data_IF_244258832568
#
_entry.id   IF_244258832568
#
_cell.length_a   1.000
_cell.length_b   1.000
_cell.length_c   1.000
_cell.angle_alpha   90.00
_cell.angle_beta   90.00
_cell.angle_gamma   90.00
#
_symmetry.space_group_name_H-M   'P 1'
#
loop_
_entity.id
_entity.type
_entity.pdbx_description
1 polymer ?
#
# COMPACT_ATOMS: atom_id res chain seq x y z
N UNK A 1 0.38 -24.02 1.17
CA UNK A 1 0.44 -23.46 1.46
C UNK A 1 0.18 -22.12 1.15
N UNK A 2 -0.81 -21.22 2.11
CA UNK A 2 -1.19 -19.42 1.68
C UNK A 2 -0.39 -18.64 2.03
N UNK A 3 -0.19 -17.56 0.64
CA UNK A 3 0.75 -16.49 1.28
C UNK A 3 0.33 -15.28 1.13
N UNK A 4 0.50 -14.96 2.26
CA UNK A 4 0.07 -13.20 3.14
C UNK A 4 1.63 -11.70 2.83
N UNK A 5 1.54 -11.71 2.32
CA UNK A 5 2.94 -10.50 2.16
C UNK A 5 2.10 -9.05 2.51
N UNK A 6 2.40 -8.42 3.26
CA UNK A 6 2.38 -6.95 3.96
C UNK A 6 3.51 -6.28 3.56
N UNK A 7 3.11 -4.80 3.31
CA UNK A 7 4.27 -3.91 2.57
C UNK A 7 4.04 -2.53 3.72
N UNK A 8 4.99 -2.33 4.28
CA UNK A 8 5.21 -1.37 4.93
C UNK A 8 7.07 -0.02 4.47
N UNK A 9 6.44 0.99 4.87
CA UNK A 9 7.31 2.12 4.10
C UNK A 9 6.58 3.40 4.43
N UNK A 10 7.25 4.52 4.68
CA UNK A 10 7.15 5.39 3.97
C UNK A 10 5.90 5.74 2.91
N UNK A 11 5.48 6.79 3.34
CA UNK A 11 4.33 7.73 1.86
C UNK A 11 5.57 7.80 0.38
N UNK A 12 5.49 7.41 -0.84
CA UNK A 12 5.90 7.32 -1.70
C UNK A 12 7.60 6.54 -1.98
N UNK A 13 7.36 5.90 -0.78
CA UNK A 13 8.28 5.14 -1.18
C UNK A 13 8.92 3.75 -2.44
N UNK A 14 7.60 4.02 -3.18
CA UNK A 14 7.81 3.31 -4.59
C UNK A 14 6.85 1.66 -3.62
N UNK A 15 6.33 1.25 -2.87
CA UNK A 15 5.89 0.30 -2.39
C UNK A 15 4.46 0.03 -3.47
N UNK A 16 3.67 0.70 -4.05
CA UNK A 16 2.85 0.47 -4.77
C UNK A 16 3.04 -0.19 -6.59
N UNK A 17 4.50 0.15 -6.62
CA UNK A 17 5.00 0.10 -7.81
C UNK A 17 5.47 -1.36 -7.82
N UNK A 18 6.43 -1.68 -7.02
CA UNK A 18 6.79 -3.26 -6.33
C UNK A 18 5.98 -4.08 -6.70
N UNK A 19 4.54 -3.51 -5.15
CA UNK A 19 3.33 -4.44 -5.19
C UNK A 19 2.59 -5.23 -6.16
N UNK A 20 2.65 -4.12 -7.09
CA UNK A 20 1.79 -4.45 -8.54
C UNK A 20 2.53 -5.31 -9.30
N UNK A 21 3.69 -5.03 -9.53
CA UNK A 21 4.75 -5.98 -10.17
C UNK A 21 5.21 -7.38 -9.45
N UNK A 22 4.90 -7.96 -8.38
CA UNK A 22 4.99 -8.87 -7.50
C UNK A 22 3.82 -9.59 -7.28
N UNK A 23 2.61 -9.00 -7.35
CA UNK A 23 1.11 -9.38 -7.75
C UNK A 23 0.85 -10.45 -9.08
N UNK A 24 1.57 -9.48 -10.35
CA UNK A 24 1.68 -9.91 -11.41
C UNK A 24 2.51 -11.24 -11.25
N UNK A 25 3.89 -11.44 -11.02
CA UNK A 25 5.27 -12.52 -11.00
C UNK A 25 4.28 -13.75 -9.78
N UNK A 26 3.38 -13.25 -8.95
CA UNK A 26 3.21 -14.95 -7.89
C UNK A 26 2.03 -14.96 -8.04
N UNK A 27 1.15 -13.77 -9.19
CA UNK A 27 -0.01 -14.20 -9.78
C UNK A 27 -0.84 -14.35 -8.34
N UNK A 28 -0.85 -13.52 -7.34
CA UNK A 28 -1.52 -12.93 -5.95
C UNK A 28 -2.30 -11.94 -6.63
N UNK A 29 -3.71 -11.63 -5.83
CA UNK A 29 -4.34 -10.09 -6.05
C UNK A 29 -3.45 -9.37 -4.68
N UNK A 30 -3.43 -7.51 -5.86
CA UNK A 30 -3.01 -6.88 -5.15
C UNK A 30 -3.96 -5.77 -4.54
N UNK A 31 -3.86 -6.38 -3.30
CA UNK A 31 -5.32 -5.40 -2.40
C UNK A 31 -4.37 -3.79 -1.47
N UNK A 32 -4.86 -3.28 -2.54
CA UNK A 32 -4.50 -1.56 -2.10
C UNK A 32 -5.38 -0.92 -1.20
N UNK A 33 -5.01 -1.01 -0.15
CA UNK A 33 -6.17 -0.56 0.89
C UNK A 33 -6.61 1.22 0.71
N UNK A 34 -5.79 1.89 -0.06
CA UNK A 34 -6.22 3.35 -0.12
C UNK A 34 -6.80 3.44 -1.31
N UNK A 35 -6.63 2.35 -2.40
CA UNK A 35 -7.91 2.35 -3.70
C UNK A 35 -9.11 1.93 -3.16
N UNK A 36 -9.38 1.01 -2.36
CA UNK A 36 -10.60 0.42 -1.75
C UNK A 36 -11.23 1.52 -1.35
N UNK A 37 -10.23 2.85 -0.40
CA UNK A 37 -11.14 3.67 0.08
C UNK A 37 -11.62 4.42 -0.36
N UNK A 38 -10.60 4.90 -1.86
CA UNK A 38 -11.00 6.09 -2.66
C UNK A 38 -12.37 5.07 -3.61
N UNK A 39 -12.38 3.77 -3.66
CA UNK A 39 -13.56 3.46 -3.83
C UNK A 39 -14.49 4.16 -3.43
N UNK A 40 -14.79 3.77 -1.98
CA UNK A 40 -15.51 3.87 -1.18
C UNK A 40 -15.98 5.58 -1.52
N UNK A 41 -15.26 6.51 -0.99
CA UNK A 41 -15.32 8.29 -1.02
C UNK A 41 -16.12 7.97 -2.87
N UNK A 42 -15.83 7.32 -3.94
CA UNK A 42 -16.24 7.64 -4.96
C UNK A 42 -17.52 7.50 -5.17
N UNK A 43 -18.09 6.39 -4.56
CA UNK A 43 -19.51 5.20 -4.18
C UNK A 43 -20.12 6.41 -3.07
N UNK A 44 -19.78 7.26 -2.63
CA UNK A 44 -20.67 8.59 -2.03
C UNK A 44 -21.33 7.99 -0.73
N UNK A 45 -21.02 6.55 -0.15
CA UNK A 45 -21.03 5.33 1.01
C UNK A 45 -20.91 6.20 2.38
N UNK A 46 -21.82 6.08 3.24
CA UNK A 46 -21.25 6.28 4.38
C UNK A 46 -20.39 6.48 5.30
N UNK A 47 -19.76 4.76 4.60
CA UNK A 47 -18.48 4.58 5.12
C UNK A 47 -17.53 5.48 4.12
N UNK A 48 -17.48 5.75 3.07
CA UNK A 48 -16.81 6.80 2.15
C UNK A 48 -16.52 7.97 2.40
N UNK A 49 -17.80 8.70 3.18
CA UNK A 49 -18.09 9.99 3.64
C UNK A 49 -17.28 9.91 4.91
N UNK A 50 -17.09 8.99 5.50
CA UNK A 50 -15.94 9.17 7.06
C UNK A 50 -14.79 9.16 6.33
N UNK A 51 -14.44 8.23 5.91
CA UNK A 51 -13.32 7.92 5.43
C UNK A 51 -12.61 9.08 4.65
N UNK A 52 -13.18 10.08 3.89
CA UNK A 52 -13.09 10.94 3.39
C UNK A 52 -12.45 12.15 4.04
N UNK A 53 -13.00 12.55 5.57
CA UNK A 53 -12.56 13.58 6.49
C UNK A 53 -11.07 13.44 6.94
N UNK A 54 -10.66 11.85 6.94
CA UNK A 54 -9.53 11.06 7.32
C UNK A 54 -8.51 11.55 6.70
N UNK A 55 -8.57 11.13 5.01
CA UNK A 55 -7.72 10.58 4.05
C UNK A 55 -7.29 12.53 3.62
N UNK A 56 -8.50 13.34 3.66
CA UNK A 56 -8.12 15.06 2.78
C UNK A 56 -7.17 15.72 3.79
N UNK A 57 -6.79 15.36 5.40
CA UNK A 57 -6.28 15.66 6.54
C UNK A 57 -5.15 14.91 6.64
N UNK A 58 -4.53 13.87 5.86
CA UNK A 58 -3.56 13.36 5.73
C UNK A 58 -3.77 11.79 7.16
N UNK A 59 -4.87 11.70 7.85
CA UNK A 59 -4.72 10.79 9.19
C UNK A 59 -5.25 9.38 8.88
N UNK A 60 -5.19 8.91 9.86
CA UNK A 60 -5.85 7.41 9.19
C UNK A 60 -7.34 7.27 9.62
N UNK A 61 -7.98 6.44 8.61
CA UNK A 61 -9.76 5.81 9.09
C UNK A 61 -9.52 5.21 10.13
N UNK A 62 -10.68 5.29 11.02
CA UNK A 62 -10.86 4.39 12.11
C UNK A 62 -10.83 3.39 11.74
N UNK A 63 -10.04 2.26 12.78
CA UNK A 63 -9.50 1.02 12.79
C UNK A 63 -10.75 0.07 12.18
N UNK A 64 -12.18 0.11 12.71
CA UNK A 64 -13.01 -0.96 12.35
C UNK A 64 -13.71 -0.54 11.53
N UNK A 65 -13.63 0.94 10.43
CA UNK A 65 -13.76 0.99 9.20
C UNK A 65 -12.75 0.20 8.18
N UNK A 66 -11.43 0.45 8.56
CA UNK A 66 -10.57 0.13 7.63
C UNK A 66 -10.56 -1.58 7.86
N UNK A 67 -10.79 -2.30 9.10
CA UNK A 67 -10.57 -3.32 8.82
C UNK A 67 -11.86 -4.16 8.58
N UNK A 68 -13.04 -3.96 8.44
CA UNK A 68 -14.23 -4.17 7.46
C UNK A 68 -14.28 -3.98 6.33
N UNK A 69 -13.36 -3.11 5.64
CA UNK A 69 -13.40 -2.90 3.74
C UNK A 69 -12.18 -4.40 3.95
N UNK A 70 -11.56 -4.33 4.36
CA UNK A 70 -10.51 -5.19 4.30
C UNK A 70 -10.57 -6.67 4.40
N UNK A 71 -11.44 -6.87 5.65
CA UNK A 71 -12.07 -8.52 6.14
C UNK A 71 -12.90 -8.57 4.47
N UNK A 72 -13.91 -8.20 3.81
CA UNK A 72 -14.69 -8.20 3.08
C UNK A 72 -14.18 -8.43 1.62
N UNK A 73 -12.66 -7.35 1.63
CA UNK A 73 -11.94 -8.15 0.28
C UNK A 73 -11.29 -9.16 0.54
N UNK A 74 -10.65 -9.53 1.37
CA UNK A 74 -9.48 -10.89 1.97
C UNK A 74 -10.71 -12.15 1.57
N UNK A 75 -11.88 -11.75 2.16
CA UNK A 75 -13.29 -12.90 1.98
C UNK A 75 -13.09 -13.34 0.69
N UNK A 76 -12.69 -12.76 -0.30
CA UNK A 76 -13.31 -12.88 -1.86
C UNK A 76 -12.26 -13.96 -1.88
N UNK A 77 -12.92 -14.91 -3.05
CA UNK A 77 -12.19 -15.71 -3.35
C UNK A 77 -11.00 -16.01 -4.33
N UNK A 78 -10.19 -14.55 -4.97
CA UNK A 78 -9.45 -14.60 -5.49
C UNK A 78 -8.46 -14.40 -4.10
N UNK A 79 -8.60 -14.51 -3.25
CA UNK A 79 -7.87 -14.56 -2.20
C UNK A 79 -7.70 -15.28 -1.30
N UNK A 80 -7.79 -16.72 -1.51
CA UNK A 80 -7.92 -18.16 -1.30
C UNK A 80 -6.47 -18.50 -0.98
N UNK A 81 -5.55 -18.51 -2.29
CA UNK A 81 -4.28 -18.58 -2.10
C UNK A 81 -3.32 -17.52 -1.65
N UNK A 82 -3.55 -16.45 -1.27
CA UNK A 82 -2.97 -15.43 -0.77
C UNK A 82 -3.42 -14.31 -1.13
N UNK A 83 -2.24 -13.48 -0.74
CA UNK A 83 -2.89 -11.91 -1.04
C UNK A 83 -1.26 -11.32 -1.02
N UNK A 84 -1.36 -9.88 -1.84
CA UNK A 84 -0.04 -8.99 -1.44
C UNK A 84 -0.99 -7.45 -0.71
N UNK A 85 -0.69 -7.37 0.34
CA UNK A 85 -1.58 -5.99 0.95
C UNK A 85 -0.80 -4.99 1.03
N UNK A 86 -1.51 -3.92 -0.10
CA UNK A 86 -0.72 -2.86 0.58
C UNK A 86 -1.09 -1.53 1.18
N UNK A 87 -0.72 -0.60 2.19
CA UNK A 87 -1.36 0.24 3.32
C UNK A 87 -2.00 -0.18 4.15
N UNK A 88 -2.08 -1.29 4.62
CA UNK A 88 -2.78 -1.93 5.83
C UNK A 88 -1.57 -3.02 6.23
N UNK A 89 -1.62 -3.03 7.94
CA UNK A 89 -1.51 -2.37 8.40
C UNK A 89 -0.45 -1.14 8.78
N UNK A 90 -1.37 -0.34 9.36
CA UNK A 90 -0.34 1.53 9.84
C UNK A 90 -0.49 1.62 11.05
N UNK A 91 -1.00 1.18 11.97
CA UNK A 91 -0.86 1.22 13.41
C UNK A 91 -0.49 -0.38 14.14
N UNK A 92 -0.07 -0.05 15.14
CA UNK A 92 -0.17 -1.46 15.86
C UNK A 92 -1.56 -2.31 16.13
N UNK A 93 -2.74 -1.66 16.44
CA UNK A 93 -4.02 -1.55 16.47
C UNK A 93 -4.07 -2.44 15.32
N UNK A 94 -4.16 -1.51 14.05
CA UNK A 94 -4.51 -2.24 12.62
C UNK A 94 -3.81 -4.02 12.52
N UNK A 95 -2.27 -3.62 13.16
CA UNK A 95 -1.74 -5.30 12.86
C UNK A 95 -2.43 -6.39 13.68
N UNK A 96 -3.32 -5.89 14.51
CA UNK A 96 -3.98 -7.11 15.74
C UNK A 96 -5.28 -7.57 15.14
N UNK A 97 -5.45 -6.22 14.14
CA UNK A 97 -6.78 -6.60 13.60
C UNK A 97 -6.69 -7.45 12.26
N UNK A 98 -5.86 -7.49 11.87
CA UNK A 98 -5.17 -8.17 10.56
C UNK A 98 -5.24 -9.32 10.93
N UNK A 99 -4.21 -9.81 12.43
CA UNK A 99 -4.32 -11.25 12.47
C UNK A 99 -5.82 -11.32 12.95
N UNK A 100 -6.38 -11.46 13.60
CA UNK A 100 -7.92 -11.51 14.15
C UNK A 100 -8.32 -11.83 12.44
N UNK A 101 -8.61 -11.13 11.74
CA UNK A 101 -9.07 -11.35 10.54
C UNK A 101 -8.56 -12.46 9.65
N UNK A 102 -6.41 -12.39 9.50
CA UNK A 102 -6.47 -13.92 9.04
C UNK A 102 -6.84 -15.29 9.63
N UNK A 103 -6.90 -15.26 11.09
CA UNK A 103 -7.26 -16.23 11.70
C UNK A 103 -8.77 -16.87 11.56
N UNK A 104 -9.38 -15.99 11.52
CA UNK A 104 -10.87 -16.23 11.26
C UNK A 104 -11.13 -17.07 9.70
N UNK A 105 -10.32 -16.42 9.13
CA UNK A 105 -10.57 -16.39 7.36
C UNK A 105 -9.15 -17.53 6.67
N UNK A 106 -8.57 -17.93 7.48
CA UNK A 106 -7.87 -19.33 7.49
C UNK A 106 -7.83 -20.49 8.28
N UNK A 107 -8.12 -20.51 9.20
CA UNK A 107 -8.39 -21.47 9.85
C UNK A 107 -7.22 -22.41 10.35
N UNK A 108 -7.68 -23.49 10.02
CA UNK A 108 -6.31 -24.55 9.81
C UNK A 108 -5.25 -24.42 9.03
N UNK A 109 -5.61 -23.77 7.44
CA UNK A 109 -4.46 -23.63 7.22
C UNK A 109 -2.70 -23.38 7.15
N UNK A 110 -1.90 -23.97 6.24
CA UNK A 110 -1.02 -23.39 6.37
C UNK A 110 -0.78 -22.31 5.61
N UNK A 111 -0.13 -21.38 6.52
CA UNK A 111 0.13 -19.99 5.98
C UNK A 111 1.71 -19.29 6.02
N UNK A 112 2.19 -18.63 4.87
CA UNK A 112 3.39 -18.14 5.00
C UNK A 112 2.80 -16.79 5.58
N UNK A 113 3.43 -16.28 6.24
CA UNK A 113 3.14 -14.56 6.27
C UNK A 113 4.55 -13.97 6.32
N UNK A 114 4.58 -12.85 5.50
CA UNK A 114 5.67 -12.17 5.54
C UNK A 114 5.31 -10.19 5.72
N UNK A 115 6.07 -9.67 6.07
CA UNK A 115 6.27 -8.13 6.46
C UNK A 115 7.36 -7.85 5.94
N UNK A 116 7.15 -6.93 4.45
CA UNK A 116 8.15 -6.20 3.61
C UNK A 116 8.30 -4.97 3.98
N UNK A 117 9.41 -4.41 4.47
CA UNK A 117 9.80 -3.15 4.74
C UNK A 117 10.96 -2.31 3.77
N UNK A 118 10.24 -1.53 2.98
CA UNK A 118 11.24 -0.56 2.36
C UNK A 118 11.40 0.58 2.90
N UNK A 119 13.03 0.34 3.02
CA UNK A 119 13.80 1.45 3.49
C UNK A 119 14.26 1.97 2.54
N UNK A 120 14.13 3.59 2.40
CA UNK A 120 14.30 5.01 1.95
C UNK A 120 14.90 5.96 2.83
N UNK A 121 15.68 6.71 2.40
CA UNK A 121 16.20 8.26 2.42
C UNK A 121 14.45 8.95 2.24
N UNK A 122 14.45 10.18 3.56
CA UNK A 122 13.15 10.74 3.62
C UNK A 122 13.25 12.23 2.50
N UNK A 123 15.05 12.39 2.24
CA UNK A 123 14.79 13.81 1.54
C UNK A 123 13.85 13.79 0.37
N UNK A 124 13.98 12.83 -0.32
CA UNK A 124 13.15 12.85 -1.64
C UNK A 124 11.59 12.70 -1.65
N UNK A 125 11.26 12.29 -0.90
CA UNK A 125 9.76 11.11 -0.58
C UNK A 125 8.69 12.58 -0.93
N UNK A 126 9.03 13.48 -0.13
CA UNK A 126 7.69 14.86 -0.48
C UNK A 126 7.84 15.39 -2.06
N UNK A 127 8.87 15.75 -2.71
CA UNK A 127 8.84 15.96 -4.26
C UNK A 127 8.31 14.85 -5.33
N UNK A 128 8.50 13.09 -4.31
CA UNK A 128 7.54 12.31 -5.09
C UNK A 128 6.33 11.90 -4.95
N UNK A 129 5.77 12.91 -3.72
CA UNK A 129 4.46 13.05 -3.36
C UNK A 129 3.55 13.67 -4.69
N UNK A 130 4.47 14.87 -4.33
CA UNK A 130 3.77 16.02 -5.67
C UNK A 130 3.37 15.29 -6.79
N UNK A 131 4.97 15.14 -7.58
CA UNK A 131 5.05 15.10 -8.68
C UNK A 131 4.31 13.71 -9.37
N UNK A 132 3.59 12.95 -8.24
CA UNK A 132 3.25 11.59 -8.98
C UNK A 132 2.07 11.60 -9.76
N UNK A 133 1.71 11.04 -10.63
CA UNK A 133 0.31 10.76 -11.22
C UNK A 133 -0.31 9.30 -11.45
N UNK A 134 -1.18 8.99 -11.35
CA UNK A 134 -1.69 7.77 -11.49
C UNK A 134 -2.74 7.89 -12.32
N UNK A 135 -3.05 6.31 -13.27
CA UNK A 135 -4.07 6.35 -14.03
C UNK A 135 -5.37 5.52 -13.22
N UNK A 136 -6.41 6.53 -13.75
CA UNK A 136 -7.52 5.72 -12.73
C UNK A 136 -8.11 4.77 -13.17
N UNK A 137 -7.85 4.08 -14.28
CA UNK A 137 -8.32 2.88 -15.05
C UNK A 137 -7.77 1.98 -14.59
N UNK A 138 -6.18 1.73 -14.78
CA UNK A 138 -5.56 0.26 -14.56
C UNK A 138 -4.82 0.48 -13.53
N UNK A 139 -4.70 1.62 -12.33
CA UNK A 139 -3.75 1.59 -10.82
C UNK A 139 -2.27 2.51 -10.97
N UNK A 140 -1.74 1.76 -12.47
CA UNK A 140 -0.81 2.60 -13.07
C UNK A 140 0.05 4.09 -12.57
N UNK A 141 1.04 3.80 -11.52
CA UNK A 141 1.82 5.10 -11.06
C UNK A 141 2.71 5.18 -11.94
N UNK A 142 3.00 6.54 -11.97
CA UNK A 142 3.95 7.44 -12.58
C UNK A 142 4.60 8.97 -11.97
N UNK A 143 5.71 9.27 -11.84
CA UNK A 143 6.22 10.11 -11.45
C UNK A 143 6.77 11.35 -12.61
N UNK A 144 6.19 12.43 -12.76
CA UNK A 144 7.24 13.26 -13.79
C UNK A 144 7.79 13.79 -13.74
N UNK A 145 8.88 13.66 -12.56
CA UNK A 145 9.80 14.31 -12.22
C UNK A 145 11.05 13.22 -12.45
N UNK A 146 10.38 11.63 -11.73
CA UNK A 146 11.86 10.64 -11.81
C UNK A 146 11.63 9.13 -12.66
N UNK A 147 9.85 9.10 -12.84
CA UNK A 147 9.76 7.97 -13.81
C UNK A 147 8.70 8.91 -14.89
N UNK A 148 8.88 9.47 -15.78
CA UNK A 148 7.36 9.96 -16.48
C UNK A 148 7.48 8.92 -17.54
N UNK A 149 6.05 9.44 -17.95
CA UNK A 149 5.16 8.60 -19.18
C UNK A 149 5.70 8.36 -19.82
N UNK A 150 5.78 7.85 -21.15
CA UNK A 150 6.21 7.96 -22.22
C UNK A 150 5.61 9.09 -23.17
N UNK A 151 4.18 9.16 -23.10
CA UNK A 151 3.60 10.64 -23.42
C UNK A 151 3.24 11.44 -22.32
N UNK A 152 3.04 12.56 -22.53
CA UNK A 152 2.51 13.00 -20.92
C UNK A 152 1.31 13.27 -20.97
N UNK A 153 1.17 12.81 -19.89
CA UNK A 153 -0.41 12.98 -19.02
C UNK A 153 -1.22 11.54 -19.58
N UNK A 154 -0.31 10.87 -20.34
CA UNK A 154 -1.13 9.69 -20.93
C UNK A 154 -0.23 8.59 -20.39
N UNK A 155 -1.23 7.72 -20.25
CA UNK A 155 -0.75 6.03 -19.34
C UNK A 155 -0.46 4.99 -20.27
N UNK A 156 1.37 4.57 -20.56
CA UNK A 156 1.71 3.95 -21.10
C UNK A 156 0.49 2.48 -21.22
N UNK A 157 0.41 1.96 -20.17
CA UNK A 157 -0.31 0.27 -20.04
C UNK A 157 -1.54 0.29 -20.77
N UNK A 158 -2.20 1.71 -20.69
CA UNK A 158 -3.82 1.20 -21.35
C UNK A 158 -4.19 2.74 -22.21
N UNK A 159 -3.47 3.83 -22.05
CA UNK A 159 -3.77 4.63 -22.45
C UNK A 159 -4.19 5.78 -22.32
N UNK A 160 -4.98 5.74 -21.02
CA UNK A 160 -6.41 6.78 -20.24
C UNK A 160 -4.91 7.48 -20.01
N UNK A 161 -6.04 8.93 -19.68
CA UNK A 161 -5.27 9.94 -18.64
C UNK A 161 -5.53 9.99 -17.62
N UNK A 162 -4.14 10.25 -17.10
CA UNK A 162 -3.33 10.41 -16.00
C UNK A 162 -3.55 11.22 -14.90
N UNK A 163 -4.11 11.08 -13.83
CA UNK A 163 -4.46 12.26 -12.64
C UNK A 163 -3.82 12.34 -11.45
N UNK A 164 -4.01 13.42 -10.94
CA UNK A 164 -3.18 13.51 -9.78
C UNK A 164 -4.29 13.19 -8.40
N UNK A 165 -3.70 13.08 -7.49
CA UNK A 165 -4.47 12.72 -6.70
C UNK A 165 -4.89 13.85 -5.94
N UNK A 166 -5.85 13.83 -4.99
CA UNK A 166 -6.26 15.58 -4.20
C UNK A 166 -5.80 15.58 -3.23
N UNK A 167 -4.85 14.43 -2.31
CA UNK A 167 -4.17 14.27 -1.13
C UNK A 167 -2.44 14.32 -2.07
N UNK A 168 -2.30 14.73 -2.84
CA UNK A 168 -1.03 14.50 -3.64
C UNK A 168 -0.68 16.30 -3.10
N UNK A 169 -0.36 16.60 -2.46
CA UNK A 169 -0.11 18.32 -2.01
C UNK A 169 1.49 18.50 -1.21
N UNK A 170 1.89 19.33 -1.24
CA UNK A 170 2.57 19.66 0.10
C UNK A 170 2.27 19.49 1.80
N UNK A 171 1.10 20.30 1.88
CA UNK A 171 0.41 20.48 2.85
C UNK A 171 0.30 18.81 3.67
N UNK A 172 -0.25 18.39 2.63
CA UNK A 172 -0.89 16.99 3.22
C UNK A 172 0.04 15.87 2.97
N UNK A 173 0.81 16.07 2.25
CA UNK A 173 2.71 15.09 2.46
C UNK A 173 3.04 14.98 3.76
N UNK A 174 3.03 16.31 4.12
CA UNK A 174 3.77 16.30 5.71
C UNK A 174 2.76 15.97 6.31
N UNK A 175 1.58 16.51 6.31
CA UNK A 175 0.54 15.57 7.70
C UNK A 175 0.74 14.06 7.33
N UNK A 176 1.01 13.31 6.27
CA UNK A 176 1.02 11.95 5.97
C UNK A 176 2.78 11.50 6.78
N UNK A 177 3.53 11.66 6.48
CA UNK A 177 4.81 12.20 7.43
C UNK A 177 4.56 11.84 8.32
N UNK A 178 3.76 12.80 9.07
CA UNK A 178 3.68 12.71 10.27
C UNK A 178 3.37 11.91 11.12
N UNK A 179 2.19 11.51 10.31
CA UNK A 179 0.91 10.17 10.38
C UNK A 179 2.27 8.70 10.68
N UNK A 180 2.86 8.81 9.50
CA UNK A 180 3.66 7.67 9.37
C UNK A 180 4.26 7.38 10.46
N UNK A 181 5.63 8.70 10.78
CA UNK A 181 6.33 8.42 11.99
C UNK A 181 5.60 7.46 13.31
N UNK A 182 4.49 8.81 13.59
CA UNK A 182 4.19 8.21 14.84
C UNK A 182 3.79 7.22 15.17
N UNK A 183 2.67 6.67 14.19
CA UNK A 183 1.82 5.33 13.78
C UNK A 183 2.24 4.19 13.27
N UNK A 184 3.25 4.14 12.03
CA UNK A 184 3.30 3.40 11.50
C UNK A 184 4.33 2.46 11.52
N UNK A 185 5.41 3.75 11.27
CA UNK A 185 6.72 2.93 11.42
C UNK A 185 7.38 2.16 12.67
N UNK A 186 6.64 2.49 14.01
CA UNK A 186 6.81 1.50 14.98
C UNK A 186 6.48 -0.26 14.44
N UNK A 187 5.91 -0.30 13.52
CA UNK A 187 5.26 -1.65 12.96
C UNK A 187 6.74 -2.12 12.84
N UNK A 188 7.56 -1.66 11.91
CA UNK A 188 8.77 -2.34 11.87
C UNK A 188 9.80 -2.81 12.86
N UNK A 189 9.69 -2.51 14.17
CA UNK A 189 9.73 -3.61 15.63
C UNK A 189 8.39 -4.69 16.02
N UNK A 190 7.89 -4.02 15.28
CA UNK A 190 6.78 -5.01 15.98
C UNK A 190 6.75 -6.38 15.12
N UNK A 191 6.85 -6.08 13.79
CA UNK A 191 7.37 -7.13 13.12
C UNK A 191 8.42 -8.02 13.17
N UNK A 192 9.38 -7.13 13.01
CA UNK A 192 10.65 -7.89 13.42
C UNK A 192 11.00 -8.72 14.81
N UNK A 193 9.90 -8.26 15.63
CA UNK A 193 10.15 -9.43 16.45
C UNK A 193 9.27 -10.29 17.01
N UNK A 194 8.32 -10.51 16.10
CA UNK A 194 7.96 -11.56 15.15
C UNK A 194 8.58 -12.63 14.43
N UNK A 195 9.81 -12.07 13.96
CA UNK A 195 11.11 -12.81 13.26
C UNK A 195 9.86 -13.25 11.91
N UNK A 196 9.34 -12.14 11.52
CA UNK A 196 8.77 -12.66 9.84
C UNK A 196 9.24 -11.30 8.97
N UNK A 197 9.46 -9.94 9.69
CA UNK A 197 10.20 -9.00 8.29
C UNK A 197 11.25 -9.27 7.82
N UNK A 198 11.13 -8.59 6.05
CA UNK A 198 12.06 -8.36 5.66
C UNK A 198 12.37 -7.23 4.96
N UNK A 199 13.37 -6.58 5.48
CA UNK A 199 14.12 -5.27 5.14
C UNK A 199 14.34 -4.98 3.80
N UNK A 200 14.13 -4.25 2.61
CA UNK A 200 14.74 -4.28 1.01
C UNK A 200 15.21 -2.54 1.26
N UNK A 201 16.56 -2.31 1.09
CA UNK A 201 16.83 -1.46 0.16
C UNK A 201 16.25 -0.87 -0.54
N UNK A 202 14.82 0.43 -0.53
CA UNK A 202 14.63 0.88 -1.22
C UNK A 202 15.16 2.14 -2.14
N UNK A 203 16.20 2.57 -2.15
CA UNK A 203 16.75 4.01 -2.33
C UNK A 203 17.55 3.77 -3.92
N UNK A 204 17.80 2.22 -4.79
CA UNK A 204 17.66 1.95 -5.97
C UNK A 204 17.17 2.54 -6.72
N UNK A 205 17.32 1.71 -8.13
CA UNK A 205 16.51 2.17 -9.14
C UNK A 205 14.82 1.26 -8.97
N UNK A 206 14.11 1.14 -9.90
CA UNK A 206 12.38 -0.02 -9.54
C UNK A 206 13.11 -1.31 -9.76
N UNK A 207 13.93 -1.60 -10.80
CA UNK A 207 14.86 -2.77 -11.55
C UNK A 207 15.48 -3.38 -10.13
N UNK A 208 16.48 -2.19 -9.48
CA UNK A 208 16.91 -2.69 -8.48
C UNK A 208 16.16 -3.15 -7.28
N UNK A 209 15.29 -2.45 -6.90
CA UNK A 209 14.51 -2.43 -5.60
C UNK A 209 13.82 -4.14 -6.20
N UNK A 210 13.70 -4.00 -7.71
CA UNK A 210 12.51 -5.61 -7.89
C UNK A 210 13.66 -6.88 -7.21
N UNK A 211 14.76 -6.93 -7.86
CA UNK A 211 15.54 -7.80 -7.46
C UNK A 211 15.99 -8.05 -6.22
N UNK A 212 16.23 -6.85 -5.30
CA UNK A 212 16.35 -6.98 -3.66
C UNK A 212 14.82 -7.72 -3.91
N UNK A 213 13.97 -7.15 -3.87
CA UNK A 213 12.16 -7.98 -3.83
C UNK A 213 12.17 -9.66 -3.46
N UNK A 214 12.96 -9.74 -4.70
CA UNK A 214 12.71 -11.42 -5.06
C UNK A 214 13.79 -12.38 -4.39
N UNK A 215 14.97 -11.40 -3.68
CA UNK A 215 15.58 -12.58 -3.38
C UNK A 215 15.25 -12.90 -1.83
N UNK A 216 14.17 -11.89 -1.48
CA UNK A 216 13.97 -11.92 0.15
C UNK A 216 12.56 -12.07 0.32
N UNK A 217 11.73 -12.38 -0.65
CA UNK A 217 10.53 -12.45 -0.35
C UNK A 217 9.99 -13.86 -1.17
#
# INVERSE_FOLDING_TARGET
MKREMIFLGPPACGKGTQTNRLAEYFNLPHVDTGSLLRAEIKSESENGKIAKQYIDKGQLVPVELVAKIIKDRLAQKDCEEGYILDGFPRSAEQADMLTKINEELDGDKEVSFKAVYFDLDQEILISRIVNRRSCPKCGEIYNIKFHPPKTEGVCDKCGTELTQRKDDNEETAKARFETYFRETAPLVDYYKNKDVLRTIDANGTIDEVWELSLIHI
#
